data_IF_253802040967
#
_entry.id   IF_253802040967
#
_cell.length_a   1.000
_cell.length_b   1.000
_cell.length_c   1.000
_cell.angle_alpha   90.00
_cell.angle_beta   90.00
_cell.angle_gamma   90.00
#
_symmetry.space_group_name_H-M   'P 1'
#
loop_
_entity.id
_entity.type
_entity.pdbx_description
1 polymer ?
#
# COMPACT_ATOMS: atom_id res chain seq x y z
N UNK A 1 -30.65 0.01 27.80
CA UNK A 1 -29.56 0.19 27.35
C UNK A 1 -29.21 -0.34 25.99
N UNK A 2 -29.64 -0.15 24.73
CA UNK A 2 -29.09 -0.70 23.68
C UNK A 2 -27.83 -0.56 24.08
N UNK A 3 -26.47 -1.93 24.22
CA UNK A 3 -25.62 -2.76 23.61
C UNK A 3 -25.05 -1.68 21.89
N UNK A 4 -24.59 -0.76 21.80
CA UNK A 4 -24.12 -0.30 20.45
C UNK A 4 -22.97 -1.18 20.43
N UNK A 5 -22.92 -2.15 19.39
CA UNK A 5 -21.61 -2.93 19.22
C UNK A 5 -20.87 -1.85 18.23
N UNK A 6 -19.83 -1.03 19.02
CA UNK A 6 -19.05 -0.41 18.22
C UNK A 6 -17.82 -1.66 17.50
N UNK A 7 -18.57 -1.32 16.16
CA UNK A 7 -18.07 -2.43 15.34
C UNK A 7 -16.64 -1.64 15.25
N UNK A 8 -15.56 -2.03 15.39
CA UNK A 8 -14.45 -2.10 15.12
C UNK A 8 -13.94 -1.29 13.46
N UNK A 9 -13.19 -0.41 13.26
CA UNK A 9 -13.02 0.48 12.25
C UNK A 9 -12.19 -0.87 11.28
N UNK A 10 -12.72 -0.95 9.85
CA UNK A 10 -12.00 -1.40 8.69
C UNK A 10 -10.70 -0.99 9.08
N UNK A 11 -9.95 -2.32 9.02
CA UNK A 11 -8.33 -1.59 9.30
C UNK A 11 -7.92 -2.29 7.44
N UNK A 12 -7.41 -1.09 6.84
CA UNK A 12 -6.94 -1.07 5.44
C UNK A 12 -5.63 -0.82 5.43
N UNK A 13 -4.93 -1.80 4.89
CA UNK A 13 -3.44 -2.01 4.53
C UNK A 13 -3.33 -1.05 2.90
N UNK A 14 -2.81 -0.31 2.98
CA UNK A 14 -2.63 1.13 2.18
C UNK A 14 -1.29 1.10 1.82
N UNK A 15 -1.09 0.59 0.01
CA UNK A 15 -0.05 0.21 -0.62
C UNK A 15 0.64 1.34 -1.55
N UNK A 16 1.28 2.41 -1.56
CA UNK A 16 1.87 3.45 -2.69
C UNK A 16 1.81 3.30 -4.22
N UNK A 17 1.95 3.97 -4.88
CA UNK A 17 2.65 3.92 -6.14
C UNK A 17 4.01 4.04 -6.18
N UNK A 18 4.22 3.16 -7.78
CA UNK A 18 5.92 3.63 -7.80
C UNK A 18 6.62 4.60 -7.56
N UNK A 19 7.91 4.50 -6.91
CA UNK A 19 8.94 5.49 -6.50
C UNK A 19 8.34 7.00 -6.01
N UNK A 20 7.33 6.17 -4.73
CA UNK A 20 6.49 6.99 -3.82
C UNK A 20 6.69 6.47 -2.54
N UNK A 21 5.86 6.69 -1.47
CA UNK A 21 6.04 6.61 0.17
C UNK A 21 4.64 6.32 0.49
N UNK A 22 4.91 5.38 1.53
CA UNK A 22 3.40 5.14 2.51
C UNK A 22 3.00 6.85 3.30
N UNK A 23 3.56 7.34 3.48
CA UNK A 23 3.36 8.84 3.59
C UNK A 23 3.11 9.96 2.42
N UNK A 24 3.17 9.53 1.79
CA UNK A 24 3.27 10.42 0.14
C UNK A 24 1.34 9.90 0.02
N UNK A 25 1.22 9.04 -0.08
CA UNK A 25 0.10 7.84 0.13
C UNK A 25 -0.97 8.71 0.87
N UNK A 26 -1.05 8.75 2.15
CA UNK A 26 -1.37 9.15 3.00
C UNK A 26 -1.67 10.17 2.96
N UNK A 27 -0.99 11.54 2.72
CA UNK A 27 -1.16 12.85 2.50
C UNK A 27 -2.50 12.88 1.61
N UNK A 28 -1.85 12.02 -0.29
CA UNK A 28 -2.84 12.06 -0.74
C UNK A 28 -4.40 11.97 -0.61
N UNK A 29 -4.28 10.93 -0.02
CA UNK A 29 -5.99 10.35 0.60
C UNK A 29 -6.51 11.41 1.38
N UNK A 30 -5.27 11.72 2.67
CA UNK A 30 -5.91 13.36 3.65
C UNK A 30 -6.38 14.14 3.15
N UNK A 31 -5.90 15.05 1.96
CA UNK A 31 -6.03 15.98 1.37
C UNK A 31 -7.38 16.03 0.17
N UNK A 32 -7.58 14.87 -0.19
CA UNK A 32 -8.64 14.77 -1.76
C UNK A 32 -9.81 14.19 -0.98
N UNK A 33 -9.87 12.97 0.35
CA UNK A 33 -11.41 12.19 0.36
C UNK A 33 -11.66 13.17 1.68
N UNK A 34 -13.37 12.91 2.57
CA UNK A 34 -13.80 13.75 2.97
C UNK A 34 -13.58 12.99 4.53
N UNK A 35 -13.72 14.02 5.84
CA UNK A 35 -13.12 13.54 7.06
C UNK A 35 -14.72 12.35 7.06
N UNK A 36 -15.67 12.57 6.56
CA UNK A 36 -16.75 11.92 7.15
C UNK A 36 -16.42 10.24 6.55
N UNK A 37 -15.26 10.45 5.37
CA UNK A 37 -15.01 8.95 5.00
C UNK A 37 -13.58 8.31 6.00
N UNK A 38 -12.47 8.99 6.13
CA UNK A 38 -11.77 8.69 6.85
C UNK A 38 -11.65 8.66 8.32
N UNK A 39 -12.79 9.02 9.15
CA UNK A 39 -12.96 8.79 10.09
C UNK A 39 -13.85 7.39 10.18
N UNK A 40 -13.87 7.21 9.31
CA UNK A 40 -14.75 5.30 9.40
C UNK A 40 -13.50 4.02 8.87
N UNK A 41 -12.13 4.99 9.14
CA UNK A 41 -11.36 3.84 8.41
C UNK A 41 -10.26 3.84 8.63
N UNK A 42 -9.84 2.77 9.81
CA UNK A 42 -8.38 2.64 10.07
C UNK A 42 -7.15 2.19 8.80
N UNK A 43 -6.15 3.62 8.42
CA UNK A 43 -5.48 3.07 7.57
C UNK A 43 -3.90 3.10 7.81
N UNK A 44 -3.66 2.38 7.56
CA UNK A 44 -2.07 1.68 7.90
C UNK A 44 -1.50 1.62 6.23
N UNK A 45 -0.23 2.41 6.51
CA UNK A 45 0.16 3.44 5.39
C UNK A 45 1.97 2.31 5.15
N UNK A 46 2.06 1.42 4.19
CA UNK A 46 3.38 0.89 4.24
C UNK A 46 4.34 1.31 3.13
N UNK A 47 5.43 1.29 3.56
CA UNK A 47 6.56 1.75 2.64
C UNK A 47 7.09 0.41 1.92
N UNK A 48 7.21 0.27 0.57
CA UNK A 48 8.46 -0.80 -0.63
C UNK A 48 9.40 -0.59 0.27
N UNK A 49 9.63 -2.08 0.22
CA UNK A 49 11.21 -2.53 0.71
C UNK A 49 12.12 -1.85 -0.22
N UNK A 50 11.99 -1.58 -1.52
CA UNK A 50 13.28 -0.61 -2.09
C UNK A 50 13.18 0.63 -1.82
N UNK A 51 14.37 1.43 -1.41
CA UNK A 51 14.29 2.63 -1.74
C UNK A 51 14.84 2.69 -3.44
N UNK A 52 14.19 3.92 -3.59
CA UNK A 52 14.47 4.29 -4.89
C UNK A 52 15.63 4.93 -5.42
N UNK A 53 16.60 3.88 -6.88
CA UNK A 53 18.14 4.85 -7.44
C UNK A 53 17.09 5.96 -8.54
N UNK A 54 17.51 6.95 -8.38
CA UNK A 54 17.52 7.74 -9.58
C UNK A 54 16.02 8.86 -9.11
N UNK A 55 15.54 9.53 -9.81
CA UNK A 55 14.19 10.27 -10.55
C UNK A 55 13.02 9.47 -9.40
N UNK A 56 12.58 10.53 -9.06
CA UNK A 56 10.85 10.15 -8.44
C UNK A 56 9.87 11.04 -9.40
N UNK A 57 8.66 10.39 -10.32
CA UNK A 57 7.44 11.04 -10.88
C UNK A 57 7.58 12.08 -9.66
N UNK A 58 7.58 12.08 -8.17
CA UNK A 58 6.90 12.78 -7.16
C UNK A 58 7.53 13.90 -6.68
N UNK A 59 8.73 13.91 -7.07
CA UNK A 59 10.34 14.77 -6.40
C UNK A 59 9.77 16.35 -6.53
N UNK A 60 8.87 16.38 -7.38
CA UNK A 60 8.76 17.89 -7.51
C UNK A 60 7.36 18.44 -6.65
N UNK A 61 7.26 17.53 -5.94
CA UNK A 61 5.84 18.04 -5.12
C UNK A 61 5.71 17.11 -3.55
N UNK A 62 7.14 16.44 -3.24
CA UNK A 62 7.30 15.85 -2.23
C UNK A 62 8.82 15.63 -2.13
N UNK A 63 8.88 15.57 -0.85
CA UNK A 63 10.20 15.52 -0.25
C UNK A 63 10.70 13.67 -0.28
N UNK A 64 11.82 13.24 -0.31
CA UNK A 64 12.05 11.70 -0.01
C UNK A 64 11.86 11.28 1.76
N UNK A 65 11.79 9.93 1.93
CA UNK A 65 12.09 9.01 0.88
C UNK A 65 11.65 8.59 -0.05
N UNK A 66 11.93 7.82 -1.13
CA UNK A 66 10.89 7.39 -1.89
C UNK A 66 11.60 6.13 -1.83
N UNK A 67 10.41 5.08 -2.22
CA UNK A 67 10.31 3.51 -2.46
C UNK A 67 9.46 2.70 -3.58
N UNK A 68 10.22 1.61 -4.52
CA UNK A 68 9.49 0.41 -4.93
C UNK A 68 9.16 -0.83 -4.16
N UNK A 69 7.92 -1.15 -4.68
CA UNK A 69 7.34 -2.62 -4.67
C UNK A 69 8.55 -3.75 -5.15
N UNK A 70 8.49 -3.39 -6.40
CA UNK A 70 9.80 -4.40 -7.14
C UNK A 70 10.02 -2.95 -8.54
N UNK A 71 10.87 -3.87 -9.63
CA UNK A 71 11.26 -3.11 -10.41
C UNK A 71 10.80 -3.52 -11.50
N UNK A 72 10.55 -2.99 -12.56
CA UNK A 72 10.21 -3.58 -14.10
C UNK A 72 11.46 -2.61 -14.90
N UNK A 73 12.18 -3.89 -16.14
CA UNK A 73 12.17 -3.22 -17.05
C UNK A 73 11.69 -1.89 -18.24
N UNK A 74 11.98 -1.33 -18.98
CA UNK A 74 11.50 -0.34 -19.33
C UNK A 74 9.75 -0.84 -20.63
N UNK A 75 9.94 -1.76 -20.46
CA UNK A 75 8.87 -2.28 -21.68
C UNK A 75 8.06 -3.16 -20.64
N UNK A 76 8.17 -3.50 -19.59
CA UNK A 76 7.45 -4.28 -18.32
C UNK A 76 7.20 -5.66 -18.55
N UNK A 77 8.26 -6.36 -19.76
CA UNK A 77 8.55 -7.69 -20.02
C UNK A 77 8.91 -8.52 -19.36
N UNK A 78 10.00 -7.95 -18.06
CA UNK A 78 10.76 -8.61 -16.93
C UNK A 78 10.31 -7.74 -15.16
N UNK A 79 9.88 -8.89 -14.50
CA UNK A 79 9.98 -7.97 -12.81
C UNK A 79 10.94 -8.62 -12.13
N UNK A 80 11.37 -7.38 -11.67
CA UNK A 80 12.37 -8.04 -10.56
C UNK A 80 12.16 -8.00 -8.92
N UNK A 81 12.09 -8.33 -8.40
CA UNK A 81 12.31 -8.55 -6.75
C UNK A 81 10.52 -8.52 -6.24
N UNK A 82 9.64 -9.22 -7.44
CA UNK A 82 8.15 -9.26 -7.14
C UNK A 82 7.42 -10.15 -6.07
N UNK A 83 8.55 -11.63 -5.85
CA UNK A 83 7.72 -12.74 -4.94
C UNK A 83 8.64 -12.20 -3.72
N UNK A 84 9.98 -11.78 -3.94
CA UNK A 84 10.15 -11.28 -2.16
C UNK A 84 9.33 -9.94 -1.70
N UNK A 85 8.76 -8.77 -2.74
CA UNK A 85 7.71 -8.11 -2.53
C UNK A 85 6.69 -8.45 -1.97
N UNK A 86 5.98 -9.67 -2.66
CA UNK A 86 4.69 -10.52 -2.03
C UNK A 86 5.08 -11.19 -0.64
N UNK A 87 6.09 -11.51 -0.33
CA UNK A 87 6.66 -12.35 0.60
C UNK A 87 6.11 -11.36 2.09
N UNK A 88 7.18 -10.04 1.79
CA UNK A 88 7.80 -9.11 2.81
C UNK A 88 6.30 -8.52 2.50
N UNK A 89 5.28 -7.88 2.20
CA UNK A 89 3.74 -7.53 2.38
C UNK A 89 2.89 -9.31 3.30
N UNK A 90 2.86 -10.02 2.71
CA UNK A 90 2.38 -11.14 3.50
C UNK A 90 3.45 -11.09 5.43
N UNK A 91 4.08 -11.32 5.51
CA UNK A 91 5.06 -11.11 6.60
C UNK A 91 4.52 -9.92 7.35
N UNK A 92 4.63 -8.44 6.63
CA UNK A 92 4.09 -7.62 7.41
C UNK A 92 2.43 -7.55 7.31
N UNK A 93 1.62 -8.50 7.07
CA UNK A 93 0.12 -8.30 7.08
C UNK A 93 0.25 -10.12 8.65
N UNK A 94 1.25 -10.88 8.12
CA UNK A 94 0.80 -11.85 9.19
C UNK A 94 1.47 -10.88 11.14
N UNK A 95 2.40 -10.38 11.07
CA UNK A 95 2.77 -10.01 12.56
C UNK A 95 2.12 -8.30 13.13
N UNK A 96 2.06 -7.98 11.73
CA UNK A 96 0.69 -6.49 12.25
C UNK A 96 -0.69 -6.59 12.05
N UNK A 97 -1.27 -7.59 11.61
CA UNK A 97 -2.66 -7.85 11.48
C UNK A 97 -3.48 -7.89 12.62
N UNK A 98 -4.25 -8.42 12.85
CA UNK A 98 -5.48 -8.38 11.88
C UNK A 98 -5.54 -7.17 10.35
N UNK A 99 -6.10 -7.09 9.21
CA UNK A 99 -6.66 -6.52 8.47
C UNK A 99 -7.63 -6.63 7.58
N UNK A 100 -8.43 -5.85 7.16
CA UNK A 100 -9.59 -6.32 6.59
C UNK A 100 -9.79 -6.18 5.35
N UNK A 101 -8.50 -5.71 4.63
CA UNK A 101 -8.67 -5.31 3.42
C UNK A 101 -7.21 -4.81 3.03
N UNK A 102 -7.38 -4.04 1.75
CA UNK A 102 -6.27 -3.40 0.87
C UNK A 102 -6.77 -1.87 0.17
N UNK A 103 -5.92 -1.47 0.38
CA UNK A 103 -5.99 0.28 -0.47
C UNK A 103 -5.00 0.28 -1.41
N UNK A 104 -4.79 0.38 -3.00
CA UNK A 104 -3.29 0.22 -4.01
C UNK A 104 -3.82 1.37 -4.60
N UNK A 105 -2.66 2.31 -4.82
CA UNK A 105 -2.64 3.00 -5.78
C UNK A 105 -1.36 2.76 -7.25
N UNK A 106 -1.61 2.61 -8.56
CA UNK A 106 -0.58 2.06 -9.49
C UNK A 106 0.36 0.97 -9.54
N UNK A 107 1.51 0.81 -8.75
CA UNK A 107 1.76 -0.12 -8.86
C UNK A 107 1.51 -1.31 -7.49
N UNK A 108 1.32 0.11 -6.27
CA UNK A 108 0.56 -0.65 -4.78
C UNK A 108 -0.87 -1.47 -5.58
N UNK A 109 -1.99 -0.95 -6.46
CA UNK A 109 -2.79 -1.44 -6.82
C UNK A 109 -2.71 -2.57 -7.82
N UNK A 110 -1.36 -2.87 -8.54
CA UNK A 110 -1.20 -3.99 -9.31
C UNK A 110 -0.44 -4.91 -8.04
N UNK A 111 -0.35 -5.06 -7.27
CA UNK A 111 -0.26 -5.78 -5.79
C UNK A 111 -1.80 -5.86 -5.39
N UNK A 112 -2.39 -4.94 -4.72
CA UNK A 112 -3.84 -5.29 -4.38
C UNK A 112 -4.91 -6.12 -5.10
N UNK A 113 -4.33 -6.03 -6.56
CA UNK A 113 -5.20 -6.96 -7.28
C UNK A 113 -4.52 -8.17 -6.71
N UNK A 114 -3.66 -8.51 -7.78
CA UNK A 114 -2.54 -9.90 -7.26
C UNK A 114 -2.78 -10.94 -5.75
N UNK A 115 -2.66 -10.34 -4.65
CA UNK A 115 -2.00 -10.74 -3.61
C UNK A 115 -3.48 -11.62 -3.04
N UNK A 116 -4.75 -11.32 -2.97
CA UNK A 116 -6.03 -12.19 -2.74
C UNK A 116 -5.57 -13.42 -3.77
N UNK A 117 -5.40 -13.49 -5.03
CA UNK A 117 -5.21 -14.40 -5.70
C UNK A 117 -4.02 -15.57 -5.63
N UNK A 118 -2.95 -14.90 -5.26
CA UNK A 118 -1.82 -15.78 -4.79
C UNK A 118 -2.08 -16.40 -3.73
N UNK A 119 -3.27 -15.64 -2.69
CA UNK A 119 -3.24 -16.39 -1.57
C UNK A 119 -4.21 -17.62 -1.44
N UNK A 120 -4.50 -17.82 -2.88
CA UNK A 120 -5.20 -19.35 -2.80
C UNK A 120 -4.53 -20.31 -3.13
N UNK A 121 -2.97 -20.60 -3.51
CA UNK A 121 -2.20 -21.27 -4.37
C UNK A 121 -1.71 -21.83 -2.80
N UNK A 122 -1.92 -21.98 -1.66
CA UNK A 122 -1.33 -22.30 -0.43
C UNK A 122 -2.26 -23.77 -0.15
#
# INVERSE_FOLDING_TARGET
MENQIQLEKPRILCLHGSRSSGLILRNEIQNRWPETVLEKLDLVFLNGAYPVQGKSGVEELYDPPYYEWFQANVDFSEFTNFEECVAYIEDYMANNGPFDGFLGFSQGAVLTAALPGMQNEN
#
